data_IF_250209838195
#
_entry.id   IF_250209838195
#
_cell.length_a   1.000
_cell.length_b   1.000
_cell.length_c   1.000
_cell.angle_alpha   90.00
_cell.angle_beta   90.00
_cell.angle_gamma   90.00
#
_symmetry.space_group_name_H-M   'P 1'
#
loop_
_entity.id
_entity.type
_entity.pdbx_description
1 polymer ?
#
# COMPACT_ATOMS: atom_id res chain seq x y z
N UNK A 1 -4.26 -11.35 11.83
CA UNK A 1 -3.62 -11.56 10.18
C UNK A 1 -2.61 -10.56 11.10
N UNK A 2 -1.77 -10.76 10.84
CA UNK A 2 -0.38 -9.92 10.69
C UNK A 2 -0.11 -8.71 9.64
N UNK A 3 0.03 -7.47 10.08
CA UNK A 3 0.17 -6.41 9.08
C UNK A 3 2.00 -5.76 9.10
N UNK A 4 2.20 -5.95 7.58
CA UNK A 4 3.23 -4.80 7.60
C UNK A 4 2.79 -2.96 7.40
N UNK A 5 3.46 -2.46 8.24
CA UNK A 5 2.92 -0.76 7.66
C UNK A 5 4.13 -0.41 7.20
N UNK A 6 4.50 0.22 6.07
CA UNK A 6 5.37 0.99 5.21
C UNK A 6 5.03 2.68 5.80
N UNK A 7 6.18 2.83 6.38
CA UNK A 7 6.81 4.46 7.01
C UNK A 7 7.70 5.30 6.41
N UNK A 8 8.70 4.79 5.61
CA UNK A 8 9.80 5.09 4.79
C UNK A 8 8.86 5.93 4.16
N UNK A 9 9.72 7.41 3.61
CA UNK A 9 9.01 8.32 2.77
C UNK A 9 9.52 10.26 3.12
N UNK A 10 10.95 10.18 3.04
CA UNK A 10 11.08 11.85 3.46
C UNK A 10 11.08 12.64 1.94
N UNK A 11 10.45 13.53 2.10
CA UNK A 11 10.59 14.45 0.78
C UNK A 11 11.90 15.15 0.65
N UNK A 12 12.22 15.23 -0.78
CA UNK A 12 13.18 16.27 -0.65
C UNK A 12 12.67 18.19 -0.94
N UNK A 13 13.79 18.70 -1.08
CA UNK A 13 13.19 20.46 -0.94
C UNK A 13 13.18 20.49 -2.09
N UNK A 14 12.98 19.46 -3.49
CA UNK A 14 12.43 19.81 -4.65
C UNK A 14 11.03 19.19 -4.49
N UNK A 15 10.78 18.39 -3.75
CA UNK A 15 9.13 17.81 -3.88
C UNK A 15 8.36 18.94 -3.02
N UNK A 16 7.04 19.01 -3.85
CA UNK A 16 5.99 19.89 -2.96
C UNK A 16 5.40 19.54 -2.05
N UNK A 17 5.51 18.44 -1.55
CA UNK A 17 5.34 17.81 -0.05
C UNK A 17 6.01 18.16 1.06
N UNK A 18 7.46 19.19 0.61
CA UNK A 18 8.32 19.68 1.41
C UNK A 18 7.87 20.61 2.27
N UNK A 19 7.15 21.44 1.47
CA UNK A 19 6.75 22.56 1.94
C UNK A 19 5.12 22.46 3.76
N UNK A 20 5.05 21.15 3.58
CA UNK A 20 4.20 20.59 4.39
C UNK A 20 5.11 19.42 5.68
N UNK A 21 6.20 18.78 5.04
CA UNK A 21 7.00 17.78 5.74
C UNK A 21 8.00 18.93 6.58
N UNK A 22 8.50 19.57 5.76
CA UNK A 22 9.97 20.63 6.44
C UNK A 22 10.95 19.26 6.37
N UNK A 23 11.29 18.31 5.66
CA UNK A 23 12.59 17.66 6.20
C UNK A 23 11.73 16.49 6.90
N UNK A 24 11.16 16.44 7.69
CA UNK A 24 10.42 15.76 8.48
C UNK A 24 9.76 14.41 7.71
N UNK A 25 9.82 13.46 8.10
CA UNK A 25 8.89 11.98 7.40
C UNK A 25 7.64 12.54 7.30
N UNK A 26 7.27 12.00 5.96
CA UNK A 26 5.62 12.29 5.65
C UNK A 26 5.03 11.76 6.54
N UNK A 27 5.13 10.23 7.61
CA UNK A 27 4.21 9.42 8.03
C UNK A 27 3.99 10.40 9.41
N UNK A 28 4.59 11.46 9.89
CA UNK A 28 4.61 12.71 10.92
C UNK A 28 3.63 13.62 10.99
N UNK A 29 2.69 13.81 9.62
CA UNK A 29 2.30 14.67 9.48
C UNK A 29 0.92 14.80 10.28
N UNK A 30 0.39 16.01 10.75
CA UNK A 30 -0.80 15.96 11.54
C UNK A 30 -2.02 16.22 10.82
N UNK A 31 -2.54 15.48 11.69
CA UNK A 31 -4.21 15.29 10.92
C UNK A 31 -4.93 15.22 12.50
N UNK A 32 -5.86 16.40 12.69
CA UNK A 32 -6.30 16.43 14.07
C UNK A 32 -5.31 16.41 15.01
N UNK A 33 -5.66 15.48 16.05
CA UNK A 33 -4.60 15.66 17.31
C UNK A 33 -3.68 14.51 17.15
N UNK A 34 -3.74 13.25 15.94
CA UNK A 34 -2.74 12.26 15.58
C UNK A 34 -1.56 12.44 14.21
N UNK A 35 -0.65 11.84 14.72
CA UNK A 35 0.16 11.59 13.34
C UNK A 35 -1.05 11.07 12.38
N UNK A 36 -0.12 11.07 11.21
CA UNK A 36 -0.79 9.82 9.44
C UNK A 36 -0.70 9.29 10.06
N UNK A 37 0.34 7.96 10.41
CA UNK A 37 0.87 7.22 11.39
C UNK A 37 0.17 6.81 11.94
N UNK A 38 0.10 7.63 13.25
CA UNK A 38 -1.04 6.99 14.93
C UNK A 38 -2.38 6.99 14.13
N UNK A 39 -2.70 7.44 13.41
CA UNK A 39 -4.25 7.12 12.76
C UNK A 39 -4.17 5.61 11.89
N UNK A 40 -4.02 5.34 11.15
CA UNK A 40 -3.34 3.87 10.81
C UNK A 40 -3.18 2.73 11.21
N UNK A 41 -2.48 3.22 12.19
CA UNK A 41 -2.03 2.09 13.07
C UNK A 41 -3.17 2.31 14.77
N UNK A 42 -4.22 3.10 14.50
CA UNK A 42 -4.87 2.81 15.53
C UNK A 42 -5.94 2.24 15.00
N UNK A 43 -6.96 2.69 13.41
CA UNK A 43 -7.68 2.00 12.85
C UNK A 43 -7.59 0.07 12.63
N UNK A 44 -5.61 -0.23 12.61
CA UNK A 44 -5.19 -1.48 12.64
C UNK A 44 -5.31 -2.32 14.05
N UNK A 45 -4.99 -1.54 14.80
CA UNK A 45 -4.90 -1.71 16.31
C UNK A 45 -6.65 -1.74 16.75
N UNK A 46 -7.63 -1.50 16.45
CA UNK A 46 -8.85 -1.62 16.85
C UNK A 46 -9.54 -2.58 16.08
N UNK A 47 -8.85 -3.08 14.68
CA UNK A 47 -9.26 -3.93 14.07
C UNK A 47 -9.81 -5.35 14.86
N UNK A 48 -10.73 -6.30 14.56
CA UNK A 48 -11.06 -7.60 15.10
C UNK A 48 -9.84 -8.65 14.50
N UNK A 49 -9.50 -7.78 13.06
CA UNK A 49 -8.85 -9.43 12.07
C UNK A 49 -7.37 -9.01 12.42
N UNK A 50 -6.93 -7.87 13.26
CA UNK A 50 -5.43 -7.85 12.79
C UNK A 50 -4.59 -7.82 14.52
N UNK A 51 -3.88 -8.75 14.28
CA UNK A 51 -3.06 -8.98 15.56
C UNK A 51 -1.45 -8.34 15.38
N UNK A 52 -0.52 -8.71 15.24
CA UNK A 52 0.76 -8.06 15.31
C UNK A 52 0.91 -6.91 13.79
N UNK A 53 1.84 -5.61 14.91
CA UNK A 53 1.88 -4.74 13.65
C UNK A 53 3.62 -4.52 13.66
N UNK A 54 4.15 -4.27 12.41
CA UNK A 54 5.58 -4.27 12.41
C UNK A 54 5.53 -2.65 11.32
N UNK A 55 6.45 -1.75 11.58
CA UNK A 55 6.36 -0.74 10.71
C UNK A 55 7.33 -0.84 10.71
N UNK A 56 7.83 -0.40 8.87
CA UNK A 56 8.93 -0.01 8.13
C UNK A 56 9.59 1.19 7.64
N UNK A 57 10.49 1.75 8.24
CA UNK A 57 10.98 2.56 7.84
C UNK A 57 11.08 3.98 8.72
N UNK A 58 10.21 3.82 9.52
CA UNK A 58 10.29 4.79 10.67
C UNK A 58 10.94 4.44 12.21
N UNK A 59 11.78 5.06 12.76
CA UNK A 59 11.88 4.60 14.44
C UNK A 59 10.98 4.50 15.39
N UNK A 60 11.07 4.05 16.26
CA UNK A 60 10.31 4.18 17.55
C UNK A 60 10.25 5.51 18.80
N UNK A 61 11.73 6.14 18.09
CA UNK A 61 11.92 7.50 18.87
C UNK A 61 11.21 8.80 18.39
N UNK A 62 10.25 9.01 17.70
CA UNK A 62 9.17 9.99 16.97
C UNK A 62 8.21 10.06 18.21
N UNK A 63 7.69 10.14 19.11
CA UNK A 63 6.98 10.27 20.15
C UNK A 63 5.91 10.49 20.45
N UNK A 64 5.66 9.32 19.14
CA UNK A 64 4.47 8.60 18.59
C UNK A 64 4.24 7.55 19.81
N UNK A 65 2.18 8.11 20.25
CA UNK A 65 2.20 6.70 21.07
C UNK A 65 0.82 5.74 20.56
N UNK A 66 0.91 4.30 20.76
CA UNK A 66 0.12 3.25 20.41
C UNK A 66 -0.42 3.01 21.61
N UNK A 67 -2.09 2.15 20.88
CA UNK A 67 -2.54 1.45 22.14
C UNK A 67 -1.92 -0.25 22.71
N UNK A 68 -1.33 -0.78 21.95
CA UNK A 68 -0.50 -1.90 21.94
C UNK A 68 0.98 -1.54 20.99
N UNK A 69 1.64 -2.00 21.34
CA UNK A 69 3.15 -2.55 20.87
C UNK A 69 3.53 -2.91 20.02
N UNK A 70 3.98 -1.75 19.13
CA UNK A 70 4.33 -1.86 18.05
C UNK A 70 5.53 -1.87 17.47
N UNK A 71 6.14 -3.04 16.91
CA UNK A 71 7.38 -3.27 16.24
C UNK A 71 8.07 -2.51 15.12
N UNK A 72 9.35 -1.75 15.18
CA UNK A 72 9.91 -0.44 14.44
C UNK A 72 11.15 -1.38 13.68
N UNK A 73 11.35 -1.62 12.07
CA UNK A 73 11.82 -1.59 11.32
C UNK A 73 12.45 -0.55 10.90
N UNK A 74 13.61 -0.27 10.28
CA UNK A 74 14.96 0.80 9.83
C UNK A 74 14.00 0.57 8.30
N UNK A 75 14.40 1.72 7.52
CA UNK A 75 14.19 1.67 6.01
C UNK A 75 15.47 0.96 4.98
N UNK A 76 14.58 0.45 4.77
CA UNK A 76 15.16 -0.15 3.39
C UNK A 76 15.01 0.23 2.06
N UNK A 77 14.84 1.37 1.86
CA UNK A 77 15.03 2.27 0.65
C UNK A 77 14.11 2.19 -0.68
N UNK A 78 13.15 1.39 -0.42
CA UNK A 78 12.14 0.90 -1.31
C UNK A 78 10.95 0.33 -0.43
N UNK A 79 9.30 0.63 -1.07
CA UNK A 79 8.55 0.38 -0.51
C UNK A 79 8.26 -1.19 -0.55
N UNK A 80 8.81 -1.61 -2.07
CA UNK A 80 8.71 -3.41 -1.82
C UNK A 80 9.92 -3.92 -0.93
N UNK A 81 10.92 -3.57 -0.80
CA UNK A 81 12.12 -3.71 0.21
C UNK A 81 11.75 -3.41 2.16
N UNK A 82 10.78 -2.82 1.93
CA UNK A 82 10.46 -2.28 3.35
C UNK A 82 9.01 -3.80 4.04
N UNK A 83 8.36 -3.75 2.66
CA UNK A 83 7.26 -5.09 2.79
C UNK A 83 7.82 -6.23 2.80
N UNK A 84 9.42 -6.98 2.27
CA UNK A 84 9.94 -8.27 2.41
C UNK A 84 10.89 -7.92 3.80
N UNK A 85 11.17 -6.81 4.34
CA UNK A 85 11.45 -6.86 5.91
C UNK A 85 10.93 -7.47 6.60
N UNK A 86 9.68 -6.39 6.68
CA UNK A 86 8.66 -6.62 7.74
C UNK A 86 8.31 -7.98 7.55
N UNK A 87 7.89 -8.32 6.53
CA UNK A 87 7.02 -10.09 6.24
C UNK A 87 8.56 -11.32 6.52
N UNK A 88 9.56 -10.90 6.83
CA UNK A 88 10.79 -11.49 7.25
C UNK A 88 11.01 -11.62 8.76
N UNK A 89 10.53 -10.18 9.39
CA UNK A 89 10.49 -10.05 10.84
C UNK A 89 9.51 -11.11 11.15
N UNK A 90 8.65 -10.86 10.69
CA UNK A 90 7.23 -11.59 11.06
C UNK A 90 7.31 -13.00 11.18
N UNK A 91 7.43 -14.03 9.96
CA UNK A 91 8.28 -15.35 9.52
C UNK A 91 9.16 -15.48 11.11
N UNK A 92 10.28 -14.75 11.03
CA UNK A 92 10.83 -14.95 12.48
C UNK A 92 10.06 -14.71 14.12
N UNK A 93 8.94 -14.21 13.65
CA UNK A 93 8.33 -14.23 15.02
C UNK A 93 7.44 -15.74 15.23
N UNK A 94 7.18 -15.87 14.06
CA UNK A 94 6.16 -16.99 13.87
C UNK A 94 6.25 -17.49 12.30
N UNK A 95 7.12 -18.91 12.42
CA UNK A 95 7.35 -19.47 10.75
C UNK A 95 6.34 -19.95 10.41
N UNK A 96 4.91 -19.77 11.09
CA UNK A 96 3.53 -20.52 10.01
C UNK A 96 2.85 -19.49 9.90
N UNK A 97 3.43 -18.01 9.39
CA UNK A 97 2.67 -16.94 9.27
C UNK A 97 1.78 -17.08 8.14
N UNK A 98 0.98 -17.26 7.60
CA UNK A 98 0.14 -17.07 6.38
C UNK A 98 0.32 -16.29 5.19
N UNK A 99 -1.22 -15.26 5.16
CA UNK A 99 -1.21 -13.99 3.88
C UNK A 99 -0.88 -13.08 4.98
N UNK A 100 -0.51 -12.01 4.79
CA UNK A 100 0.22 -10.82 5.95
C UNK A 100 -1.04 -9.56 4.96
N UNK A 101 -1.34 -8.80 5.85
CA UNK A 101 -1.71 -7.77 5.27
C UNK A 101 -0.71 -6.64 4.94
N UNK A 102 -0.66 -5.92 4.18
CA UNK A 102 0.35 -4.97 3.70
C UNK A 102 -0.19 -3.45 3.57
N UNK A 103 0.19 -2.04 4.02
CA UNK A 103 -0.54 -1.07 4.39
C UNK A 103 0.54 -0.29 4.23
N UNK A 104 -0.38 1.14 3.43
CA UNK A 104 0.74 2.53 3.44
C UNK A 104 0.64 3.14 4.92
N UNK A 105 1.43 3.68 5.56
CA UNK A 105 1.01 5.34 6.38
C UNK A 105 0.59 6.21 6.09
N UNK A 106 0.06 6.71 4.84
CA UNK A 106 -0.61 7.79 4.68
C UNK A 106 -1.78 8.05 3.79
N UNK A 107 -2.92 7.16 4.77
CA UNK A 107 -4.06 6.95 4.32
C UNK A 107 -5.14 6.91 5.77
N UNK A 108 -4.57 8.34 6.18
CA UNK A 108 -5.36 8.75 7.38
C UNK A 108 -6.87 8.55 7.91
N UNK A 109 -7.66 8.51 6.77
CA UNK A 109 -9.24 8.17 6.90
C UNK A 109 -9.47 6.76 7.36
N UNK A 110 -8.48 5.97 7.25
CA UNK A 110 -9.02 4.45 7.73
C UNK A 110 -9.73 3.80 8.63
N UNK A 111 -10.21 3.34 8.73
CA UNK A 111 -11.21 2.81 9.77
C UNK A 111 -11.09 1.43 10.57
N UNK A 112 -11.17 0.67 11.50
CA UNK A 112 -10.99 -0.20 11.71
C UNK A 112 -11.90 -1.16 11.01
N UNK A 113 -13.21 -0.85 11.02
CA UNK A 113 -14.05 -1.47 9.96
C UNK A 113 -13.90 -1.64 8.81
N UNK A 114 -13.41 -0.95 7.89
CA UNK A 114 -12.96 -0.74 6.46
C UNK A 114 -11.95 -1.82 6.49
N UNK A 115 -11.06 -2.31 7.44
CA UNK A 115 -9.99 -3.10 7.27
C UNK A 115 -10.52 -4.12 7.91
N UNK A 116 -11.67 -4.56 8.81
CA UNK A 116 -12.32 -5.71 8.53
C UNK A 116 -13.04 -5.92 7.47
N UNK A 117 -13.61 -5.12 7.04
CA UNK A 117 -14.39 -5.66 5.57
C UNK A 117 -13.40 -6.10 4.55
N UNK A 118 -12.56 -5.35 4.45
CA UNK A 118 -11.29 -5.30 3.11
C UNK A 118 -11.47 -7.12 3.39
N UNK A 119 -11.00 -7.29 4.58
CA UNK A 119 -10.32 -8.83 4.75
C UNK A 119 -11.37 -9.65 4.48
N UNK A 120 -12.50 -9.80 4.76
CA UNK A 120 -13.81 -10.16 4.62
C UNK A 120 -13.90 -10.52 3.70
N UNK A 121 -13.84 -9.15 2.76
CA UNK A 121 -14.11 -9.43 0.91
C UNK A 121 -13.26 -10.21 0.32
N UNK A 122 -11.93 -10.33 0.79
CA UNK A 122 -10.82 -11.22 0.35
C UNK A 122 -10.70 -12.87 0.85
N UNK A 123 -11.92 -13.28 1.92
CA UNK A 123 -12.14 -14.75 1.83
C UNK A 123 -12.51 -15.16 0.49
N UNK A 124 -12.64 -16.73 0.81
CA UNK A 124 -11.39 -17.13 1.57
C UNK A 124 -10.15 -16.90 1.24
N UNK A 125 -9.01 -16.48 2.44
CA UNK A 125 -7.63 -16.17 1.75
C UNK A 125 -6.65 -16.87 0.73
N UNK A 126 -7.31 -17.94 -0.47
CA UNK A 126 -6.90 -18.84 -1.31
C UNK A 126 -5.65 -18.56 -1.80
N UNK A 127 -5.65 -17.02 -2.20
CA UNK A 127 -4.61 -16.34 -2.96
C UNK A 127 -3.04 -16.12 -2.80
N UNK A 128 -1.99 -16.18 -3.82
CA UNK A 128 -1.13 -15.34 -3.01
C UNK A 128 -0.99 -13.91 -2.92
N UNK A 129 -1.54 -13.23 -3.69
CA UNK A 129 -1.15 -12.18 -3.90
C UNK A 129 -2.95 -11.28 -3.83
N UNK A 130 -3.54 -10.47 -2.85
CA UNK A 130 -4.35 -9.90 -3.58
C UNK A 130 -4.16 -7.98 -3.35
N UNK A 131 -4.16 -7.49 -4.45
CA UNK A 131 -4.27 -6.43 -5.15
C UNK A 131 -5.54 -5.70 -4.81
N UNK A 132 -5.68 -4.56 -4.38
CA UNK A 132 -6.85 -3.93 -4.23
C UNK A 132 -7.08 -2.82 -5.05
N UNK A 133 -8.45 -2.28 -5.31
CA UNK A 133 -8.34 -0.86 -6.59
C UNK A 133 -9.79 -0.17 -6.00
N UNK A 134 -9.49 1.02 -6.00
CA UNK A 134 -11.04 2.18 -5.89
C UNK A 134 -11.35 2.15 -7.24
N UNK A 135 -12.42 2.53 -8.13
CA UNK A 135 -12.99 3.06 -9.10
C UNK A 135 -12.83 4.16 -9.26
N UNK A 136 -12.46 5.02 -10.67
CA UNK A 136 -12.66 6.33 -10.58
C UNK A 136 -14.05 7.12 -10.10
N UNK A 137 -14.99 6.29 -10.13
CA UNK A 137 -16.45 6.75 -9.86
C UNK A 137 -16.49 6.67 -8.07
N UNK A 138 -15.81 6.14 -7.32
CA UNK A 138 -16.01 5.72 -6.33
C UNK A 138 -15.34 6.81 -5.42
N UNK A 139 -13.85 7.13 -5.90
CA UNK A 139 -13.12 7.89 -5.44
C UNK A 139 -13.74 9.60 -5.92
N UNK A 140 -14.22 10.14 -7.35
CA UNK A 140 -14.66 11.22 -7.31
C UNK A 140 -15.95 11.36 -6.26
N UNK A 141 -16.63 10.69 -6.26
CA UNK A 141 -17.79 10.55 -5.46
C UNK A 141 -17.85 11.17 -3.81
N UNK A 142 -16.56 10.22 -3.12
CA UNK A 142 -16.21 10.67 -2.00
C UNK A 142 -15.23 12.03 -2.16
N UNK A 143 -14.17 12.10 -2.98
CA UNK A 143 -13.24 13.03 -2.89
C UNK A 143 -13.50 13.77 -4.06
N UNK A 144 -14.33 14.38 -4.94
CA UNK A 144 -14.01 15.22 -5.99
C UNK A 144 -12.84 15.74 -6.05
N UNK A 145 -12.44 16.04 -7.19
CA UNK A 145 -11.14 17.05 -7.57
C UNK A 145 -9.92 16.94 -6.75
N UNK A 146 -9.79 15.52 -6.21
CA UNK A 146 -8.26 15.01 -5.38
C UNK A 146 -7.15 14.58 -6.52
N UNK A 147 -7.28 15.14 -7.64
CA UNK A 147 -6.38 15.10 -8.34
C UNK A 147 -5.26 13.57 -8.09
N UNK A 148 -6.03 12.68 -7.78
CA UNK A 148 -5.77 11.30 -8.19
C UNK A 148 -5.22 11.22 -9.64
N UNK A 149 -4.13 10.23 -9.45
CA UNK A 149 -3.80 9.89 -10.62
C UNK A 149 -4.93 8.27 -10.77
N UNK A 150 -5.23 7.74 -11.99
CA UNK A 150 -5.75 7.07 -12.50
C UNK A 150 -5.40 6.03 -13.50
N UNK A 151 -5.33 4.78 -13.72
CA UNK A 151 -5.12 3.56 -14.72
C UNK A 151 -6.40 3.38 -15.49
N UNK A 152 -6.00 3.81 -16.57
CA UNK A 152 -6.86 4.05 -17.86
C UNK A 152 -6.71 2.98 -18.03
N UNK A 153 -7.80 1.37 -17.67
CA UNK A 153 -8.00 0.66 -18.47
C UNK A 153 -9.31 0.81 -19.75
N UNK A 154 -9.56 -0.56 -20.53
CA UNK A 154 -10.64 -1.39 -21.26
C UNK A 154 -12.05 -0.97 -20.12
N UNK A 155 -12.56 0.44 -20.81
CA UNK A 155 -14.19 0.64 -20.02
C UNK A 155 -13.65 0.73 -18.04
N UNK A 156 -12.69 1.15 -17.82
CA UNK A 156 -12.72 1.29 -16.51
C UNK A 156 -11.35 2.13 -16.50
N UNK A 157 -11.61 3.32 -15.09
CA UNK A 157 -10.34 3.55 -14.50
C UNK A 157 -10.40 3.65 -13.07
N UNK A 158 -9.45 3.02 -12.86
CA UNK A 158 -9.03 2.85 -11.20
C UNK A 158 -7.71 3.61 -10.66
N UNK A 159 -8.01 3.60 -9.35
CA UNK A 159 -6.19 4.28 -8.33
C UNK A 159 -6.38 2.99 -7.88
N UNK A 160 -4.63 2.52 -7.54
CA UNK A 160 -4.35 0.92 -6.89
C UNK A 160 -5.36 1.27 -5.05
N UNK A 161 -5.66 0.52 -4.17
CA UNK A 161 -4.97 0.61 -2.73
C UNK A 161 -4.58 0.56 -2.00
N UNK A 162 -4.12 1.07 -0.93
CA UNK A 162 -3.25 1.58 -0.71
C UNK A 162 -3.23 0.48 0.87
N UNK A 163 -3.90 -0.67 0.70
CA UNK A 163 -4.26 -1.66 1.36
C UNK A 163 -4.04 -2.98 0.48
N UNK A 164 -3.17 -3.74 0.85
CA UNK A 164 -3.46 -5.14 -0.30
C UNK A 164 -2.19 -6.26 0.94
N UNK A 165 -2.76 -7.97 0.26
CA UNK A 165 -2.19 -8.59 0.99
C UNK A 165 -1.01 -10.01 0.10
N UNK A 166 -0.44 -10.20 0.94
CA UNK A 166 0.50 -11.23 0.46
C UNK A 166 0.80 -12.80 1.21
N UNK A 167 0.54 -13.52 0.88
CA UNK A 167 0.95 -14.82 1.38
C UNK A 167 2.37 -14.92 1.75
N UNK A 168 2.96 -15.12 2.62
CA UNK A 168 4.48 -14.68 3.70
C UNK A 168 5.62 -15.64 2.54
N UNK A 169 5.48 -16.83 2.44
CA UNK A 169 5.73 -17.74 1.58
C UNK A 169 6.00 -17.40 0.41
N UNK A 170 5.77 -16.33 -0.34
CA UNK A 170 5.48 -15.98 -1.78
C UNK A 170 7.20 -14.88 -1.90
N UNK A 171 7.74 -14.40 -1.48
CA UNK A 171 8.91 -13.77 -1.18
C UNK A 171 9.89 -14.66 -1.43
N UNK A 172 9.74 -15.94 -0.78
CA UNK A 172 10.97 -17.15 -1.31
C UNK A 172 11.19 -17.40 -2.72
N UNK A 173 10.02 -17.31 -3.22
CA UNK A 173 9.35 -18.06 -4.29
C UNK A 173 9.77 -16.95 -5.92
N UNK A 174 9.78 -15.40 -5.03
CA UNK A 174 9.92 -14.69 -6.12
C UNK A 174 11.16 -13.61 -5.78
N UNK A 175 11.92 -13.69 -4.84
CA UNK A 175 13.25 -12.91 -4.26
C UNK A 175 13.85 -11.99 -5.54
N UNK A 176 14.03 -12.78 -6.58
CA UNK A 176 14.76 -12.22 -8.09
C UNK A 176 13.75 -10.90 -8.49
N UNK A 177 12.81 -11.31 -8.63
CA UNK A 177 11.46 -10.25 -8.73
C UNK A 177 11.64 -9.24 -8.28
N UNK A 178 11.44 -9.15 -6.66
CA UNK A 178 11.07 -8.29 -5.82
C UNK A 178 12.52 -7.28 -5.30
N UNK A 179 13.65 -7.91 -5.58
CA UNK A 179 14.90 -7.54 -5.77
C UNK A 179 15.10 -6.38 -7.11
N UNK A 180 14.65 -6.69 -8.04
CA UNK A 180 14.25 -5.94 -9.70
C UNK A 180 13.61 -4.79 -9.34
N UNK A 181 12.23 -5.47 -8.56
CA UNK A 181 11.18 -4.10 -8.18
C UNK A 181 11.62 -3.16 -7.35
N UNK A 182 12.40 -3.45 -6.27
CA UNK A 182 12.86 -2.73 -4.94
C UNK A 182 13.87 -1.98 -5.74
N UNK A 183 14.23 -2.13 -6.95
CA UNK A 183 15.63 -1.24 -7.63
C UNK A 183 15.18 -0.79 -8.89
N UNK A 184 13.71 -0.79 -8.79
CA UNK A 184 12.79 -0.18 -9.74
C UNK A 184 13.29 0.98 -10.46
N UNK A 185 13.37 1.86 -9.99
CA UNK A 185 13.66 3.52 -9.93
C UNK A 185 15.19 3.47 -10.82
N UNK A 186 16.22 2.78 -10.57
CA UNK A 186 17.41 2.47 -10.76
C UNK A 186 17.34 1.88 -12.78
N UNK A 187 16.64 0.56 -12.52
CA UNK A 187 16.46 -0.28 -13.95
C UNK A 187 15.46 -0.25 -14.39
N UNK A 188 14.33 0.98 -14.42
CA UNK A 188 12.54 1.23 -15.44
C UNK A 188 13.15 -0.26 -16.72
N UNK A 189 13.87 0.51 -17.52
CA UNK A 189 13.86 -0.96 -18.61
C UNK A 189 13.59 -2.71 -18.44
N UNK A 190 14.33 -3.09 -16.78
CA UNK A 190 13.93 -4.25 -16.73
C UNK A 190 12.83 -4.86 -16.41
N UNK A 191 11.83 -3.45 -15.59
CA UNK A 191 10.42 -4.23 -15.51
C UNK A 191 9.65 -4.00 -16.67
N UNK A 192 10.09 -2.81 -17.73
CA UNK A 192 9.49 -3.19 -18.65
C UNK A 192 9.93 -4.10 -19.91
N UNK A 193 10.74 -4.89 -19.52
CA UNK A 193 11.03 -6.37 -20.44
C UNK A 193 10.51 -7.71 -19.50
N UNK A 194 10.28 -7.36 -18.13
CA UNK A 194 9.45 -8.44 -17.14
C UNK A 194 7.87 -7.95 -17.88
N UNK A 195 7.38 -6.91 -18.17
CA UNK A 195 6.16 -6.85 -18.21
C UNK A 195 5.78 -7.21 -19.71
N UNK A 196 6.69 -6.90 -20.65
CA UNK A 196 6.92 -7.31 -22.12
C UNK A 196 5.48 -6.04 -22.97
N UNK A 197 6.50 -6.24 -23.84
CA UNK A 197 6.18 -5.27 -25.41
C UNK A 197 4.56 -5.40 -25.55
N UNK A 198 4.37 -6.17 -25.77
CA UNK A 198 2.51 -6.40 -26.14
C UNK A 198 1.73 -5.56 -24.69
N UNK A 199 2.11 -5.78 -23.83
CA UNK A 199 1.30 -5.67 -22.33
C UNK A 199 1.44 -4.30 -22.68
N UNK A 200 2.97 -3.48 -22.54
CA UNK A 200 2.97 -2.04 -22.93
C UNK A 200 2.22 -1.52 -23.63
N UNK A 201 2.12 -1.83 -24.96
CA UNK A 201 0.87 -1.20 -26.10
C UNK A 201 -0.41 -1.21 -25.56
N UNK A 202 -0.51 -2.43 -25.07
CA UNK A 202 -2.09 -2.63 -24.84
C UNK A 202 -2.43 -1.49 -24.04
N UNK A 203 -1.53 -1.09 -22.72
CA UNK A 203 -1.75 -0.30 -22.38
C UNK A 203 -2.01 1.28 -22.68
N UNK A 204 -0.90 1.20 -23.37
CA UNK A 204 -1.06 3.01 -24.22
C UNK A 204 -2.16 2.81 -24.63
N UNK A 205 -2.40 2.32 -25.54
CA UNK A 205 -3.68 2.36 -26.30
C UNK A 205 -5.29 2.29 -25.26
N UNK A 206 -4.88 1.97 -24.06
CA UNK A 206 -6.11 1.72 -23.04
C UNK A 206 -6.83 0.39 -23.86
N UNK A 207 -6.02 -0.28 -23.68
CA UNK A 207 -6.88 -1.86 -24.47
C UNK A 207 -6.45 -2.85 -23.68
N UNK A 208 -6.24 -2.74 -22.35
CA UNK A 208 -5.85 -3.82 -21.35
C UNK A 208 -7.13 -3.91 -20.76
N UNK A 209 -7.60 -4.86 -20.07
CA UNK A 209 -8.44 -5.00 -19.60
C UNK A 209 -7.99 -6.06 -18.17
N UNK A 210 -9.13 -5.95 -16.92
CA UNK A 210 -8.66 -6.00 -16.19
C UNK A 210 -8.43 -7.42 -15.83
N UNK A 211 -9.16 -8.01 -16.43
CA UNK A 211 -8.65 -10.05 -16.53
C UNK A 211 -7.24 -10.63 -17.06
N UNK A 212 -6.94 -9.49 -18.27
CA UNK A 212 -5.87 -9.46 -18.65
C UNK A 212 -4.47 -9.22 -17.69
N UNK A 213 -4.82 -8.14 -17.13
CA UNK A 213 -3.91 -7.57 -16.21
C UNK A 213 -3.51 -8.56 -14.90
N UNK A 214 -4.40 -9.34 -14.50
CA UNK A 214 -4.78 -10.24 -13.54
C UNK A 214 -4.00 -11.60 -14.26
N UNK A 215 -4.08 -12.52 -15.51
CA UNK A 215 -3.41 -13.30 -15.86
C UNK A 215 -2.35 -12.69 -15.91
N UNK A 216 -1.76 -11.54 -16.61
CA UNK A 216 -0.31 -11.42 -16.86
C UNK A 216 0.63 -11.15 -14.88
N UNK A 217 -0.28 -10.65 -14.08
CA UNK A 217 0.37 -10.64 -12.78
C UNK A 217 0.90 -11.87 -12.42
N UNK A 218 -0.09 -12.47 -12.30
CA UNK A 218 -0.02 -14.52 -12.25
C UNK A 218 1.40 -14.71 -12.74
N UNK A 219 1.55 -14.62 -13.75
CA UNK A 219 2.95 -15.17 -14.88
C UNK A 219 4.07 -14.33 -13.93
N UNK A 220 3.85 -13.11 -14.39
CA UNK A 220 5.11 -12.42 -13.35
C UNK A 220 5.45 -12.82 -11.93
N UNK A 221 4.22 -12.70 -11.62
CA UNK A 221 4.16 -13.57 -9.47
C UNK A 221 4.74 -14.40 -9.04
N UNK A 222 4.34 -15.23 -10.46
CA UNK A 222 4.40 -16.92 -10.59
C UNK A 222 3.56 -17.49 -9.17
N UNK A 223 2.58 -16.89 -8.56
CA UNK A 223 1.24 -17.24 -8.01
C UNK A 223 -0.31 -16.73 -8.37
N UNK A 224 -0.87 -16.55 -7.46
CA UNK A 224 -2.48 -16.80 -7.82
C UNK A 224 -2.32 -15.58 -7.44
N UNK A 225 -3.23 -14.78 -7.89
CA UNK A 225 -3.87 -13.12 -8.09
C UNK A 225 -5.20 -12.71 -7.74
N UNK A 226 -5.87 -12.94 -6.66
CA UNK A 226 -6.90 -11.98 -6.69
C UNK A 226 -7.03 -10.17 -6.79
N UNK A 227 -8.08 -9.79 -7.37
CA UNK A 227 -8.13 -8.17 -7.75
C UNK A 227 -9.16 -7.89 -6.94
N UNK A 228 -9.72 -6.94 -6.17
CA UNK A 228 -10.38 -6.80 -4.94
C UNK A 228 -10.94 -5.33 -5.41
N UNK A 229 -12.43 -5.14 -5.60
CA UNK A 229 -12.34 -3.53 -6.29
C UNK A 229 -13.17 -3.60 -4.13
N UNK A 230 -12.47 -2.15 -3.59
CA UNK A 230 -12.87 -1.31 -2.98
C UNK A 230 -14.28 -0.84 -2.62
N UNK A 231 -14.79 -0.64 -1.75
CA UNK A 231 -16.04 -0.16 -1.59
C UNK A 231 -15.71 1.05 -1.31
N UNK A 232 -14.47 2.04 -0.26
CA UNK A 232 -14.04 2.68 0.20
C UNK A 232 -13.25 3.29 -0.31
N UNK A 233 -13.42 4.80 -0.73
CA UNK A 233 -12.21 5.70 -1.32
C UNK A 233 -11.16 5.98 -0.54
N UNK A 234 -10.93 6.24 1.17
CA UNK A 234 -10.68 6.32 1.82
C UNK A 234 -9.39 5.09 1.54
N UNK A 235 -9.39 3.91 1.72
CA UNK A 235 -8.36 2.83 1.28
C UNK A 235 -7.66 3.14 -0.28
N UNK A 236 -7.94 4.09 -0.45
CA UNK A 236 -6.98 4.71 -2.08
C UNK A 236 -6.99 5.88 -2.04
N UNK A 237 -7.11 6.97 -1.00
CA UNK A 237 -6.76 7.86 -0.95
C UNK A 237 -5.23 8.54 -0.05
N UNK A 238 -4.46 8.37 -0.59
CA UNK A 238 -3.29 8.42 0.09
C UNK A 238 -2.94 10.23 -0.02
N UNK A 239 -1.82 10.64 1.28
CA UNK A 239 -1.47 12.39 1.23
C UNK A 239 -0.54 12.34 0.64
N UNK A 240 -0.54 12.44 -1.06
CA UNK A 240 0.52 12.07 -1.64
C UNK A 240 1.36 14.13 -2.33
N UNK A 241 0.05 14.64 -2.32
CA UNK A 241 -0.15 15.72 -2.87
C UNK A 241 -0.69 17.01 -1.79
N UNK A 242 -0.44 17.98 -2.01
CA UNK A 242 -0.70 19.32 -0.97
C UNK A 242 -2.05 19.14 -0.71
N UNK A 243 -2.70 19.22 -2.10
CA UNK A 243 -4.14 19.24 -2.25
C UNK A 243 -4.83 18.02 -1.67
N UNK A 244 -4.42 17.28 -1.97
CA UNK A 244 -4.83 15.77 -1.18
C UNK A 244 -4.46 16.00 0.41
N UNK A 245 -3.58 16.20 0.97
CA UNK A 245 -3.53 16.79 2.42
C UNK A 245 -3.96 17.52 3.18
N UNK A 246 -4.27 18.66 2.49
CA UNK A 246 -5.72 19.70 2.84
C UNK A 246 -7.11 19.35 2.92
N UNK A 247 -7.24 18.51 1.73
CA UNK A 247 -8.77 17.50 1.57
C UNK A 247 -8.91 16.98 2.82
N UNK A 248 -7.55 15.80 3.19
CA UNK A 248 -7.73 15.09 4.06
C UNK A 248 -7.63 15.36 5.56
N UNK A 249 -7.01 16.70 6.07
CA UNK A 249 -7.32 17.44 7.36
C UNK A 249 -8.47 18.06 7.18
N UNK A 250 -9.21 18.41 6.47
CA UNK A 250 -10.71 19.16 6.47
C UNK A 250 -11.85 18.43 7.18
N UNK A 251 -11.33 17.25 6.99
CA UNK A 251 -12.10 15.83 7.83
C UNK A 251 -11.95 15.46 9.45
N UNK A 252 -11.01 16.27 9.47
CA UNK A 252 -10.50 16.47 11.26
C UNK A 252 -11.04 17.32 12.07
#
# INVERSE_FOLDING_TARGET
MDCVVTAGGMPREDDPMYAYTQGKPKALLQFGDRTMLERVIDALQDSKSIDKIVVVGLGSDMGMTFKRPVHHLPDNGSLVANNIAGIAWLREQNPDVGVVLASSSDIPLITADMVDQLIALCQPLDADYYYTYATKETMEKRFPGSKRTYVKLKGLEISGGDLGMLRASTIDANQELFEALANARKHAWKIAKVVGFKMLIKFLFRRLGLAELKVEAERILKGSVRIVELPYAELAMDADKPEQVDMLRAEF
#
